data_IF_691914237892
#
_entry.id   IF_691914237892
#
_cell.length_a   1.000
_cell.length_b   1.000
_cell.length_c   1.000
_cell.angle_alpha   90.00
_cell.angle_beta   90.00
_cell.angle_gamma   90.00
#
_symmetry.space_group_name_H-M   'P 1'
#
loop_
_entity.id
_entity.type
_entity.pdbx_description
1 polymer ?
#
# COMPACT_ATOMS: atom_id res chain seq x y z
N UNK A 1 22.59 -24.07 10.64
CA UNK A 1 21.25 -23.66 10.14
C UNK A 1 20.84 -22.58 10.83
N UNK A 2 21.18 -21.73 10.96
CA UNK A 2 21.10 -20.99 12.36
C UNK A 2 21.05 -19.25 11.87
N UNK A 3 21.20 -18.90 10.80
CA UNK A 3 21.05 -17.36 9.99
C UNK A 3 19.68 -17.02 10.08
N UNK A 4 18.27 -18.21 9.75
CA UNK A 4 17.44 -17.28 9.28
C UNK A 4 16.71 -16.83 10.10
N UNK A 5 16.42 -17.66 11.58
CA UNK A 5 15.80 -17.55 12.51
C UNK A 5 15.88 -16.04 13.25
N UNK A 6 17.17 -15.52 12.94
CA UNK A 6 17.45 -14.51 13.72
C UNK A 6 17.17 -13.11 13.19
N UNK A 7 16.93 -13.46 11.83
CA UNK A 7 16.48 -12.19 11.20
C UNK A 7 14.98 -11.96 10.81
N UNK A 8 14.68 -12.89 11.18
CA UNK A 8 12.97 -13.09 10.86
C UNK A 8 12.43 -12.55 12.75
N UNK A 9 12.92 -12.78 13.58
CA UNK A 9 12.38 -12.34 14.68
C UNK A 9 13.16 -10.84 15.21
N UNK A 10 13.57 -10.11 14.77
CA UNK A 10 13.96 -9.42 14.52
C UNK A 10 13.24 -8.16 14.07
N UNK A 11 12.79 -8.71 12.44
CA UNK A 11 11.63 -8.00 11.72
C UNK A 11 10.56 -8.05 12.45
N UNK A 12 9.98 -9.22 13.07
CA UNK A 12 8.20 -9.41 14.33
C UNK A 12 8.31 -8.36 15.19
N UNK A 13 9.37 -8.12 15.44
CA UNK A 13 9.80 -6.91 16.79
C UNK A 13 9.66 -5.73 15.82
N UNK A 14 10.05 -5.82 14.87
CA UNK A 14 10.33 -3.93 13.84
C UNK A 14 8.08 -4.02 13.58
N UNK A 15 7.73 -4.76 12.72
CA UNK A 15 5.91 -4.86 12.41
C UNK A 15 5.73 -4.05 13.64
N UNK A 16 5.46 -5.07 14.91
CA UNK A 16 5.12 -5.01 15.89
C UNK A 16 5.26 -3.26 16.68
N UNK A 17 6.36 -2.91 16.81
CA UNK A 17 6.84 -1.63 17.01
C UNK A 17 5.87 -0.25 16.26
N UNK A 18 6.29 -0.58 14.94
CA UNK A 18 5.33 0.42 14.43
C UNK A 18 3.84 -0.04 14.11
N UNK A 19 2.90 -1.14 15.07
CA UNK A 19 1.78 -1.11 15.19
C UNK A 19 1.21 0.12 16.24
N UNK A 20 1.99 -0.19 17.56
CA UNK A 20 2.19 0.55 19.01
C UNK A 20 2.50 1.75 19.02
N UNK A 21 3.08 2.60 17.58
CA UNK A 21 3.48 4.03 17.10
C UNK A 21 2.07 5.37 17.21
N UNK A 22 1.47 5.86 17.65
CA UNK A 22 0.99 7.09 17.51
C UNK A 22 0.75 7.81 16.32
N UNK A 23 -0.25 8.27 16.23
CA UNK A 23 -0.60 8.72 14.58
C UNK A 23 0.42 10.03 14.21
N UNK A 24 0.93 10.62 15.56
CA UNK A 24 2.23 11.30 14.74
C UNK A 24 3.34 11.06 14.45
N UNK A 25 3.91 9.63 15.21
CA UNK A 25 5.10 8.63 15.19
C UNK A 25 5.32 8.63 13.91
N UNK A 26 3.66 7.67 13.41
CA UNK A 26 3.93 7.02 12.10
C UNK A 26 3.87 7.93 10.88
N UNK A 27 3.23 9.14 11.21
CA UNK A 27 3.44 10.68 10.21
C UNK A 27 5.11 10.90 9.82
N UNK A 28 5.82 11.16 10.90
CA UNK A 28 7.01 11.69 11.27
C UNK A 28 7.79 11.00 10.64
N UNK A 29 7.98 9.42 11.24
CA UNK A 29 8.30 8.47 10.19
C UNK A 29 8.21 8.31 8.60
N UNK A 30 6.48 8.21 8.43
CA UNK A 30 6.44 7.90 6.87
C UNK A 30 7.03 9.47 6.41
N UNK A 31 6.78 10.74 7.25
CA UNK A 31 7.28 11.78 6.06
C UNK A 31 9.19 11.99 5.59
N UNK A 32 9.83 11.14 6.50
CA UNK A 32 11.25 10.52 6.54
C UNK A 32 11.42 9.65 5.11
N UNK A 33 10.48 8.37 4.93
CA UNK A 33 10.33 7.46 4.15
C UNK A 33 9.95 8.28 3.01
N UNK A 34 9.69 9.56 2.50
CA UNK A 34 9.13 9.50 0.89
C UNK A 34 10.47 10.06 0.11
N UNK A 35 11.27 9.80 0.45
CA UNK A 35 12.65 9.91 -0.41
C UNK A 35 12.89 8.60 -0.81
N UNK A 36 12.25 7.04 0.13
CA UNK A 36 12.57 6.06 -0.72
C UNK A 36 11.76 5.95 -1.77
N UNK A 37 11.97 5.01 -2.45
CA UNK A 37 11.13 3.93 -3.64
C UNK A 37 9.66 3.44 -3.02
N UNK A 38 9.36 3.62 -1.64
CA UNK A 38 8.94 2.69 -1.17
C UNK A 38 7.04 2.48 -1.42
N UNK A 39 6.81 3.70 -1.86
CA UNK A 39 5.22 4.10 -2.69
C UNK A 39 5.16 3.81 -3.81
N UNK A 40 6.30 4.27 -4.63
CA UNK A 40 6.26 3.32 -5.99
C UNK A 40 6.05 1.56 -6.08
N UNK A 41 7.26 1.08 -5.29
CA UNK A 41 7.15 -0.36 -4.89
C UNK A 41 5.69 -0.96 -4.47
N UNK A 42 4.96 -0.45 -3.28
CA UNK A 42 3.94 -0.91 -3.02
C UNK A 42 2.52 -0.88 -3.67
N UNK A 43 2.86 0.05 -4.74
CA UNK A 43 1.25 0.24 -5.54
C UNK A 43 1.75 -0.27 -6.90
N UNK A 44 3.25 -0.52 -7.21
CA UNK A 44 3.09 -1.77 -8.60
C UNK A 44 2.95 -3.16 -7.65
N UNK A 45 3.55 -3.37 -6.91
CA UNK A 45 3.00 -4.70 -6.46
C UNK A 45 1.47 -4.62 -6.12
N UNK A 46 0.95 -3.38 -5.59
CA UNK A 46 -0.87 -3.89 -5.92
C UNK A 46 -1.41 -3.82 -7.21
N UNK A 47 -0.61 -3.25 -8.30
CA UNK A 47 -1.21 -3.55 -9.64
C UNK A 47 -0.94 -4.77 -10.61
N UNK A 48 0.14 -5.51 -9.37
CA UNK A 48 0.06 -6.87 -10.62
C UNK A 48 -0.34 -8.00 -9.30
N UNK A 49 -0.79 -7.76 -7.86
CA UNK A 49 -1.87 -8.17 -7.26
C UNK A 49 -3.49 -8.45 -8.15
N UNK A 50 -3.58 -6.99 -8.95
CA UNK A 50 -4.96 -6.61 -9.53
C UNK A 50 -5.07 -7.53 -10.49
N UNK A 51 -4.18 -7.59 -11.07
CA UNK A 51 -4.04 -7.98 -12.61
C UNK A 51 -3.35 -9.15 -12.81
N UNK A 52 -2.90 -9.99 -11.86
CA UNK A 52 -1.60 -11.19 -12.09
C UNK A 52 -2.35 -11.97 -11.37
N UNK A 53 -1.38 -11.67 -9.72
CA UNK A 53 -0.92 -12.44 -9.02
C UNK A 53 -2.32 -12.99 -7.64
N UNK A 54 -3.17 -11.47 -7.53
CA UNK A 54 -4.36 -12.14 -6.27
C UNK A 54 -5.30 -12.90 -6.79
N UNK A 55 -6.01 -13.45 -5.65
CA UNK A 55 -6.83 -14.41 -5.51
C UNK A 55 -8.15 -13.80 -6.52
N UNK A 56 -8.61 -14.70 -7.39
CA UNK A 56 -10.04 -14.55 -8.57
C UNK A 56 -11.30 -13.82 -7.17
N UNK A 57 -11.06 -14.88 -6.29
CA UNK A 57 -12.36 -15.09 -5.46
C UNK A 57 -12.53 -13.87 -4.71
N UNK A 58 -11.07 -13.39 -3.86
CA UNK A 58 -11.47 -12.58 -3.26
C UNK A 58 -11.41 -11.10 -3.67
N UNK A 59 -11.18 -10.89 -4.94
CA UNK A 59 -10.92 -10.00 -5.74
C UNK A 59 -12.82 -9.93 -5.96
N UNK A 60 -13.76 -10.85 -7.00
CA UNK A 60 -14.54 -10.54 -6.97
C UNK A 60 -15.54 -10.22 -6.07
N UNK A 61 -15.61 -11.25 -4.72
CA UNK A 61 -16.14 -10.76 -3.32
C UNK A 61 -16.23 -9.44 -2.74
N UNK A 62 -14.82 -8.82 -2.81
CA UNK A 62 -14.52 -7.02 -2.55
C UNK A 62 -15.47 -6.18 -3.55
N UNK A 63 -15.83 -6.66 -4.43
CA UNK A 63 -17.14 -5.53 -5.21
C UNK A 63 -18.00 -5.55 -5.12
N UNK A 64 -18.02 -4.46 -3.78
CA UNK A 64 -19.57 -4.10 -3.33
C UNK A 64 -20.93 -4.07 -4.28
N UNK A 65 -20.03 -3.55 -5.49
CA UNK A 65 -21.58 -3.19 -6.21
C UNK A 65 -22.30 -4.12 -7.50
N UNK A 66 -21.72 -4.98 -7.32
CA UNK A 66 -22.42 -6.36 -8.34
C UNK A 66 -22.01 -7.45 -7.91
N UNK A 67 -23.04 -8.38 -7.42
CA UNK A 67 -22.44 -10.04 -7.08
C UNK A 67 -22.31 -10.44 -8.36
N UNK A 68 -22.45 -10.25 -9.86
CA UNK A 68 -21.63 -10.78 -10.80
C UNK A 68 -20.98 -10.30 -11.54
N UNK A 69 -20.16 -9.50 -11.25
CA UNK A 69 -18.79 -9.04 -11.89
C UNK A 69 -18.18 -10.03 -12.02
N UNK A 70 -17.30 -10.59 -13.04
CA UNK A 70 -16.20 -11.57 -13.21
C UNK A 70 -15.19 -10.47 -12.96
N UNK A 71 -13.90 -11.49 -12.69
CA UNK A 71 -12.74 -10.76 -12.47
C UNK A 71 -11.93 -10.06 -13.68
N UNK A 72 -12.29 -10.26 -14.96
CA UNK A 72 -11.95 -9.62 -16.07
C UNK A 72 -12.16 -8.24 -16.43
N UNK A 73 -14.02 -8.36 -16.15
CA UNK A 73 -14.21 -6.69 -16.23
C UNK A 73 -13.26 -6.51 -15.15
N UNK A 74 -13.87 -6.36 -13.71
CA UNK A 74 -12.93 -5.83 -12.74
C UNK A 74 -11.32 -5.46 -13.17
N UNK A 75 -10.45 -6.31 -13.40
CA UNK A 75 -9.14 -6.16 -14.15
C UNK A 75 -9.28 -5.34 -15.53
N UNK A 76 -10.58 -5.09 -16.32
CA UNK A 76 -10.91 -3.75 -17.30
C UNK A 76 -10.56 -2.38 -16.51
N UNK A 77 -11.84 -2.62 -15.82
CA UNK A 77 -12.02 -1.32 -15.22
C UNK A 77 -10.79 -0.74 -14.03
N UNK A 78 -9.64 -1.79 -13.45
CA UNK A 78 -8.61 -1.45 -12.97
C UNK A 78 -7.63 -0.79 -13.73
N UNK A 79 -7.41 -1.29 -14.82
CA UNK A 79 -6.32 -0.54 -16.17
C UNK A 79 -7.20 0.74 -16.60
N UNK A 80 -8.22 0.56 -16.58
CA UNK A 80 -8.77 2.03 -16.73
C UNK A 80 -8.17 2.96 -15.68
N UNK A 81 -8.97 2.44 -14.96
CA UNK A 81 -8.62 3.46 -13.88
C UNK A 81 -6.85 4.00 -13.65
N UNK A 82 -6.00 3.09 -13.61
CA UNK A 82 -4.51 2.85 -13.31
C UNK A 82 -3.80 4.06 -14.89
N UNK A 83 -4.91 4.03 -15.73
CA UNK A 83 -4.65 4.59 -16.75
C UNK A 83 -3.51 6.26 -16.82
N UNK A 84 -2.53 6.54 -17.24
CA UNK A 84 -1.89 7.25 -17.38
C UNK A 84 -1.40 8.15 -15.80
N UNK A 85 -1.98 7.11 -14.85
CA UNK A 85 -1.07 7.30 -13.26
C UNK A 85 0.16 7.11 -12.84
N UNK A 86 0.51 7.82 -12.76
CA UNK A 86 2.61 7.25 -11.93
C UNK A 86 1.98 6.52 -10.40
N UNK A 87 2.64 5.92 -10.00
CA UNK A 87 3.05 5.31 -8.66
C UNK A 87 3.64 6.12 -7.95
N UNK A 88 2.85 6.99 -7.19
CA UNK A 88 3.14 8.47 -6.29
C UNK A 88 2.13 8.34 -5.02
N UNK A 89 2.40 8.96 -4.64
CA UNK A 89 0.96 9.87 -2.96
C UNK A 89 -0.11 9.87 -3.49
N UNK A 90 -0.61 11.11 -5.05
CA UNK A 90 -1.22 10.96 -5.35
C UNK A 90 -2.46 9.77 -6.26
N UNK A 91 -1.46 9.02 -6.56
CA UNK A 91 -2.09 7.48 -7.15
C UNK A 91 -2.63 6.80 -5.91
N UNK A 92 -2.08 6.65 -4.96
CA UNK A 92 -2.42 5.93 -3.66
C UNK A 92 -3.67 7.06 -3.03
N UNK A 93 -3.98 8.57 -3.04
CA UNK A 93 -4.90 9.02 -2.79
C UNK A 93 -6.11 8.86 -3.36
N UNK A 94 -5.88 8.51 -4.66
CA UNK A 94 -6.85 7.84 -5.90
C UNK A 94 -7.96 6.52 -5.67
N UNK A 95 -6.96 5.72 -4.93
CA UNK A 95 -7.12 4.78 -4.75
C UNK A 95 -8.17 4.48 -3.06
N UNK A 96 -7.10 5.05 -2.58
CA UNK A 96 -7.60 5.49 -1.21
C UNK A 96 -9.56 6.02 -1.15
N UNK A 97 -9.61 7.12 -2.09
CA UNK A 97 -10.97 7.86 -2.35
C UNK A 97 -12.33 7.08 -3.43
N UNK A 98 -11.05 5.99 -3.95
CA UNK A 98 -11.75 5.39 -4.62
C UNK A 98 -13.04 4.16 -4.02
N UNK A 99 -13.95 4.08 -4.02
CA UNK A 99 -15.49 3.71 -3.25
C UNK A 99 -15.21 2.50 -4.29
N UNK A 100 -14.60 2.19 -5.36
CA UNK A 100 -14.36 0.66 -6.05
C UNK A 100 -13.47 0.11 -5.53
N UNK A 101 -12.07 0.94 -5.50
CA UNK A 101 -10.76 0.17 -5.57
C UNK A 101 -10.09 0.17 -4.14
N UNK A 102 -10.66 1.36 -2.89
CA UNK A 102 -10.35 1.37 -1.62
C UNK A 102 -10.27 -0.16 -1.02
N UNK A 103 -11.46 -0.94 -1.25
CA UNK A 103 -11.27 -2.02 -0.21
C UNK A 103 -10.90 -3.50 -1.06
N UNK A 104 -10.31 -3.21 -2.07
CA UNK A 104 -8.96 -4.20 -2.67
C UNK A 104 -7.84 -3.90 -1.85
N UNK A 105 -7.31 -2.54 -2.20
CA UNK A 105 -6.10 -1.90 -1.84
C UNK A 105 -6.45 -2.19 -0.08
N UNK A 106 -7.02 -1.72 0.51
CA UNK A 106 -7.16 -2.10 2.21
C UNK A 106 -6.84 -3.20 2.16
N UNK A 107 -7.09 -4.38 1.71
CA UNK A 107 -7.49 -5.87 1.66
C UNK A 107 -5.56 -6.29 1.19
N UNK A 108 -5.41 -5.70 0.35
CA UNK A 108 -3.92 -6.23 -0.20
C UNK A 108 -3.08 -5.82 1.11
N UNK A 109 -3.59 -4.31 1.63
CA UNK A 109 -1.97 -4.21 2.54
C UNK A 109 -2.13 -5.26 3.72
N UNK A 110 -3.19 -5.23 4.04
CA UNK A 110 -3.89 -6.57 5.50
C UNK A 110 -2.68 -7.91 5.13
N UNK A 111 -3.17 -8.25 3.70
CA UNK A 111 -2.68 -9.66 3.48
C UNK A 111 -1.97 -10.37 2.72
N UNK A 112 -1.45 -9.16 2.14
CA UNK A 112 -0.66 -9.50 0.59
C UNK A 112 0.66 -8.86 0.49
N UNK A 113 1.12 -7.67 1.71
CA UNK A 113 1.48 -6.54 1.71
C UNK A 113 3.08 -6.73 2.10
N UNK A 114 3.36 -7.45 3.11
CA UNK A 114 3.95 -7.74 3.96
C UNK A 114 5.16 -8.64 3.01
N UNK A 115 4.70 -9.51 1.78
CA UNK A 115 5.55 -10.29 0.69
C UNK A 115 6.87 -9.29 0.29
N UNK A 116 6.41 -7.42 0.00
CA UNK A 116 7.45 -6.63 -0.46
C UNK A 116 8.26 -6.49 1.00
N UNK A 117 8.38 -7.14 2.06
CA UNK A 117 9.16 -6.70 2.93
C UNK A 117 9.83 -7.88 3.21
N UNK A 118 9.22 -9.04 3.09
CA UNK A 118 10.04 -10.58 3.30
C UNK A 118 11.00 -10.70 1.73
N UNK A 119 10.98 -10.03 0.96
CA UNK A 119 11.51 -10.55 -0.33
C UNK A 119 13.07 -10.52 0.13
N UNK A 120 13.54 -11.02 -0.15
CA UNK A 120 15.33 -11.17 0.42
C UNK A 120 15.94 -9.86 -1.01
N UNK A 121 16.92 -9.01 -0.19
CA UNK A 121 17.38 -7.96 -0.69
C UNK A 121 16.39 -6.75 -0.97
N UNK A 122 15.42 -6.92 -0.35
CA UNK A 122 14.90 -5.30 -0.49
C UNK A 122 15.60 -4.42 0.40
N UNK A 123 16.46 -3.21 -0.45
CA UNK A 123 16.67 -1.92 0.05
C UNK A 123 15.49 -0.96 0.33
N UNK A 124 15.58 -0.69 1.88
CA UNK A 124 14.64 0.42 2.01
C UNK A 124 13.22 -0.86 3.06
N UNK A 125 13.39 -1.98 3.16
CA UNK A 125 12.82 -2.67 4.32
C UNK A 125 12.11 -2.10 5.19
N UNK A 126 13.06 -1.27 5.96
CA UNK A 126 12.33 -0.57 7.33
C UNK A 126 11.20 0.57 6.56
N UNK A 127 11.53 1.54 5.06
CA UNK A 127 10.79 2.15 4.96
C UNK A 127 9.27 1.50 3.85
N UNK A 128 9.63 0.80 3.68
CA UNK A 128 8.45 0.08 3.20
C UNK A 128 7.71 -0.75 3.97
N UNK A 129 8.21 -0.82 5.29
CA UNK A 129 6.87 -1.37 6.94
C UNK A 129 6.41 0.01 6.95
N UNK A 130 7.14 1.25 7.08
CA UNK A 130 6.39 2.38 7.68
C UNK A 130 5.44 2.73 6.39
N UNK A 131 5.79 2.47 5.59
CA UNK A 131 4.73 3.42 4.39
C UNK A 131 3.78 2.12 4.20
N UNK A 132 3.55 0.70 4.54
CA UNK A 132 2.23 0.44 4.41
C UNK A 132 1.71 0.22 5.96
N UNK A 133 2.24 0.56 6.60
CA UNK A 133 1.62 0.70 8.11
C UNK A 133 0.55 2.17 8.27
N UNK A 134 1.50 3.11 7.83
CA UNK A 134 0.88 4.70 7.67
C UNK A 134 -0.57 4.56 6.51
N UNK A 135 -0.26 3.84 5.35
CA UNK A 135 -1.13 3.34 4.60
C UNK A 135 -2.58 2.55 5.25
N UNK A 136 -2.18 1.83 5.92
CA UNK A 136 -3.25 0.82 6.71
C UNK A 136 -3.72 1.67 7.90
N UNK A 137 -3.21 2.77 8.38
CA UNK A 137 -3.34 3.30 9.10
C UNK A 137 -4.38 4.54 8.82
N UNK A 138 -3.95 4.87 7.60
CA UNK A 138 -5.08 6.10 6.76
C UNK A 138 -6.58 5.54 7.02
N UNK A 139 -6.01 4.47 6.33
CA UNK A 139 -7.89 3.76 6.25
C UNK A 139 -9.03 3.73 7.62
N UNK A 140 -7.85 3.37 8.59
CA UNK A 140 -8.59 3.30 10.12
C UNK A 140 -8.94 4.58 10.77
N UNK A 141 -7.91 5.39 10.03
CA UNK A 141 -7.80 7.10 10.49
C UNK A 141 -8.28 7.84 9.57
N UNK A 142 -9.72 8.12 8.83
CA UNK A 142 -8.91 8.56 7.68
C UNK A 142 -8.87 10.45 7.63
N UNK A 143 -8.80 10.49 8.74
CA UNK A 143 -8.24 12.13 9.03
C UNK A 143 -7.01 12.25 8.65
N UNK A 144 -5.82 11.08 8.64
CA UNK A 144 -4.41 11.07 8.88
C UNK A 144 -3.92 11.22 7.04
N UNK A 145 -4.93 10.92 6.11
CA UNK A 145 -4.66 11.14 4.95
C UNK A 145 -4.91 12.65 4.13
N UNK A 146 -5.49 13.81 5.24
CA UNK A 146 -5.00 14.71 4.85
C UNK A 146 -3.71 15.61 5.58
N UNK A 147 -3.07 15.02 6.11
CA UNK A 147 -1.28 15.24 6.80
C UNK A 147 -0.29 14.72 5.69
N UNK A 148 -0.76 14.14 4.52
CA UNK A 148 0.21 13.99 3.36
C UNK A 148 0.03 14.89 2.84
N UNK A 149 1.51 15.82 2.76
CA UNK A 149 1.89 17.06 2.09
C UNK A 149 2.10 16.24 0.39
N UNK A 150 0.99 16.58 -0.20
CA UNK A 150 1.64 16.16 -1.45
C UNK A 150 2.80 17.18 -1.88
N UNK A 151 3.37 17.36 -2.45
CA UNK A 151 4.28 18.18 -3.70
C UNK A 151 3.68 18.58 -4.69
N UNK A 152 3.29 20.16 -4.28
CA UNK A 152 2.90 20.99 -5.58
C UNK A 152 4.11 21.70 -6.09
N UNK A 153 4.58 20.95 -7.07
CA UNK A 153 5.51 21.79 -8.23
C UNK A 153 5.24 23.13 -8.27
N UNK A 154 5.95 23.85 -7.35
CA UNK A 154 5.85 25.35 -7.46
C UNK A 154 6.07 25.70 -9.23
N UNK A 155 4.76 26.28 -9.53
CA UNK A 155 4.83 26.58 -11.29
C UNK A 155 5.84 28.15 -10.70
N UNK A 156 6.66 28.46 -10.76
CA UNK A 156 7.90 29.58 -11.17
C UNK A 156 7.14 29.89 -12.19
N UNK A 157 6.15 31.20 -12.30
CA UNK A 157 6.08 31.86 -13.21
C UNK A 157 6.68 32.92 -13.16
#
# INVERSE_FOLDING_TARGET
>A
MDMQESSEQEFYNDETLLEALTCEEILDKYQKSLKSNSIKLILSHFNDFMLQDGDQIVIESLNSDSKTKKISQIRKEFISFMKDKKFNQRTFLSIFKSQRFQKHFQYYLSYYSSDIIYQKNQKDAFSNAVVIHFFKRCFSIPKLINSMKLYKKNKDK
#
